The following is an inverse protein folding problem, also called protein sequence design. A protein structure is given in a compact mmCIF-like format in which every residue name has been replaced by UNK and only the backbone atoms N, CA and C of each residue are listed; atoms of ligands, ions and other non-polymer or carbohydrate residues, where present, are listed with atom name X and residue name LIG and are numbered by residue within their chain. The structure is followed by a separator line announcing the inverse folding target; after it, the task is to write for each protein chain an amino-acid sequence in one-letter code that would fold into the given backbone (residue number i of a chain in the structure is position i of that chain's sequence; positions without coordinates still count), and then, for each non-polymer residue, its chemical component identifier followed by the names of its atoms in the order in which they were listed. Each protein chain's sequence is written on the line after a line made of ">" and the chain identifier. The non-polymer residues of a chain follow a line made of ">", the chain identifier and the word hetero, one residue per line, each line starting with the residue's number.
data_IF_903467012102
#
_entry.id   IF_903467012102
#
_cell.length_a   1.000
_cell.length_b   1.000
_cell.length_c   1.000
_cell.angle_alpha   90.00
_cell.angle_beta   90.00
_cell.angle_gamma   90.00
#
_symmetry.space_group_name_H-M   'P 1'
#
loop_
_entity.id
_entity.type
_entity.pdbx_description
1 polymer ?
#
# COMPACT_ATOMS: atom_id res chain seq x y z
N UNK A 1 33.11 10.97 24.08
CA UNK A 1 32.84 9.70 24.11
C UNK A 1 31.42 9.05 24.78
N UNK A 2 30.24 9.09 23.84
CA UNK A 2 29.22 8.80 24.29
C UNK A 2 28.43 7.20 23.21
N UNK A 3 28.82 6.05 24.11
CA UNK A 3 28.09 4.99 24.12
C UNK A 3 26.93 5.41 23.67
N UNK A 4 26.50 4.42 21.63
CA UNK A 4 25.00 5.20 21.60
C UNK A 4 24.91 3.58 21.97
N UNK A 5 23.92 2.94 23.34
CA UNK A 5 23.52 2.12 23.86
C UNK A 5 22.39 1.79 22.58
N UNK A 6 22.60 1.13 21.27
CA UNK A 6 21.64 0.33 20.48
C UNK A 6 20.92 -0.25 21.42
N UNK A 7 19.69 0.47 21.51
CA UNK A 7 18.68 -0.66 22.30
C UNK A 7 18.08 -1.54 21.36
N UNK A 8 18.72 -2.63 20.46
CA UNK A 8 18.52 -3.84 20.15
C UNK A 8 17.24 -4.41 20.81
N UNK A 9 15.97 -4.63 19.94
CA UNK A 9 14.66 -5.30 21.15
C UNK A 9 15.02 -6.95 21.67
N UNK A 10 15.10 -7.42 22.43
CA UNK A 10 15.56 -8.65 22.87
C UNK A 10 14.35 -9.92 21.71
N UNK A 11 15.42 -10.24 20.74
CA UNK A 11 15.07 -11.02 19.84
C UNK A 11 14.33 -11.94 20.31
N UNK A 12 12.88 -12.79 20.43
CA UNK A 12 12.68 -13.82 21.33
C UNK A 12 13.29 -15.04 20.83
N UNK A 13 13.93 -15.45 22.13
CA UNK A 13 14.42 -16.69 21.77
C UNK A 13 14.12 -17.76 21.05
N UNK A 14 14.60 -18.67 20.07
CA UNK A 14 14.08 -19.54 19.22
C UNK A 14 13.61 -20.34 19.97
N UNK A 15 12.26 -21.28 19.88
CA UNK A 15 11.51 -22.07 20.95
C UNK A 15 12.80 -23.55 21.07
N UNK A 16 12.83 -23.69 22.49
CA UNK A 16 13.55 -25.12 22.68
C UNK A 16 13.09 -26.44 22.09
N UNK A 17 13.75 -27.23 22.31
CA UNK A 17 13.42 -28.89 21.68
C UNK A 17 12.30 -29.10 22.75
N UNK A 18 12.18 -28.87 23.67
CA UNK A 18 11.14 -29.17 24.89
C UNK A 18 9.77 -28.21 24.10
N UNK A 19 10.32 -27.23 23.97
CA UNK A 19 8.96 -26.24 23.54
C UNK A 19 8.58 -26.81 22.48
N UNK A 20 9.20 -26.82 21.54
CA UNK A 20 8.41 -28.01 20.54
C UNK A 20 7.62 -29.14 20.54
N UNK A 21 7.96 -29.84 20.82
CA UNK A 21 7.37 -31.71 21.38
C UNK A 21 6.12 -30.37 22.38
N UNK A 22 6.13 -29.69 23.35
CA UNK A 22 4.87 -29.25 23.51
C UNK A 22 4.01 -28.76 22.86
N UNK A 23 4.63 -28.10 21.92
CA UNK A 23 3.96 -27.21 21.48
C UNK A 23 2.97 -27.96 20.47
N UNK A 24 3.41 -29.01 19.43
CA UNK A 24 3.41 -30.80 19.06
C UNK A 24 2.22 -30.92 19.43
N UNK A 25 2.09 -31.36 20.97
CA UNK A 25 1.51 -32.23 21.60
C UNK A 25 0.18 -31.45 21.77
N UNK A 26 0.24 -30.15 22.19
CA UNK A 26 -0.74 -29.02 22.61
C UNK A 26 -1.72 -29.37 21.16
N UNK A 27 -0.87 -29.13 19.82
CA UNK A 27 -1.50 -28.70 18.92
C UNK A 27 -2.49 -30.21 18.67
N UNK A 28 -1.61 -31.03 18.94
CA UNK A 28 -2.43 -32.64 18.46
C UNK A 28 -3.38 -33.10 19.51
N UNK A 29 -3.54 -32.85 20.64
CA UNK A 29 -4.82 -32.51 21.68
C UNK A 29 -5.79 -31.87 21.57
N UNK A 30 -5.42 -30.60 20.65
CA UNK A 30 -6.72 -29.50 20.35
C UNK A 30 -7.26 -29.23 19.20
N UNK A 31 -6.62 -30.76 17.97
CA UNK A 31 -6.85 -31.05 16.94
C UNK A 31 -7.95 -32.29 17.20
N UNK A 32 -7.71 -33.10 18.60
CA UNK A 32 -8.22 -34.53 19.01
C UNK A 32 -9.77 -33.87 19.64
N UNK A 33 -9.22 -32.72 20.95
CA UNK A 33 -10.99 -31.74 21.02
C UNK A 33 -11.57 -31.53 20.41
N UNK A 34 -11.22 -30.61 19.19
CA UNK A 34 -11.83 -29.82 18.05
C UNK A 34 -12.97 -31.13 17.22
N UNK A 35 -12.14 -32.21 16.63
CA UNK A 35 -12.53 -33.00 16.12
C UNK A 35 -13.81 -33.98 16.45
N UNK A 36 -13.43 -34.49 17.92
CA UNK A 36 -15.21 -34.81 18.61
C UNK A 36 -15.94 -33.41 18.65
N UNK A 37 -15.67 -32.19 19.55
CA UNK A 37 -16.57 -31.23 19.07
C UNK A 37 -17.48 -30.80 18.30
N UNK A 38 -16.63 -31.16 16.86
CA UNK A 38 -17.74 -31.19 15.30
C UNK A 38 -18.08 -32.70 15.10
N UNK A 39 -17.73 -33.74 15.68
CA UNK A 39 -18.79 -34.88 15.42
C UNK A 39 -20.14 -34.89 16.17
N UNK A 40 -19.55 -34.74 17.53
CA UNK A 40 -21.10 -34.63 18.04
C UNK A 40 -21.58 -33.54 17.44
N UNK A 41 -21.47 -32.40 17.34
CA UNK A 41 -22.08 -31.03 16.22
C UNK A 41 -23.26 -31.33 15.17
N UNK A 42 -21.89 -32.85 14.53
CA UNK A 42 -22.66 -33.34 12.93
C UNK A 42 -23.28 -34.20 13.56
N UNK A 43 -23.69 -35.26 14.60
CA UNK A 43 -24.41 -35.67 14.71
C UNK A 43 -26.00 -35.60 15.31
N UNK A 44 -25.49 -33.66 16.16
CA UNK A 44 -26.86 -33.31 16.61
C UNK A 44 -27.78 -32.24 15.81
N UNK A 45 -26.55 -31.52 14.79
CA UNK A 45 -27.72 -30.95 13.36
C UNK A 45 -28.02 -31.89 12.47
N UNK A 46 -27.27 -33.16 12.18
CA UNK A 46 -28.14 -33.99 11.13
C UNK A 46 -29.13 -34.33 11.98
N UNK A 47 -29.13 -35.02 13.38
CA UNK A 47 -30.55 -35.32 13.50
C UNK A 47 -31.70 -34.06 13.93
N UNK A 48 -30.88 -32.76 13.86
CA UNK A 48 -31.79 -32.03 13.99
C UNK A 48 -32.60 -31.60 12.26
N UNK A 49 -31.40 -31.44 11.03
CA UNK A 49 -31.60 -31.15 9.70
C UNK A 49 -32.95 -32.61 9.62
N UNK A 50 -32.82 -33.73 9.81
CA UNK A 50 -34.05 -34.83 10.02
C UNK A 50 -35.56 -34.47 10.09
N UNK A 51 -34.99 -33.77 11.48
CA UNK A 51 -36.51 -33.50 12.05
C UNK A 51 -37.34 -32.03 10.98
N UNK A 52 -36.34 -31.24 10.66
CA UNK A 52 -36.74 -30.26 9.40
C UNK A 52 -36.84 -30.64 8.32
N UNK A 53 -36.52 -31.78 8.13
CA UNK A 53 -37.26 -32.29 6.67
C UNK A 53 -36.41 -32.34 5.47
N UNK A 54 -35.41 -32.32 5.94
CA UNK A 54 -34.28 -32.46 5.12
C UNK A 54 -33.81 -34.05 4.80
N UNK A 55 -34.01 -34.02 3.17
CA UNK A 55 -33.61 -35.60 2.57
C UNK A 55 -32.79 -35.87 2.63
N UNK A 56 -31.68 -35.07 3.05
CA UNK A 56 -30.18 -35.51 3.49
C UNK A 56 -29.84 -34.80 4.44
N UNK A 57 -29.85 -35.13 5.54
CA UNK A 57 -30.00 -34.54 6.76
C UNK A 57 -28.26 -33.88 6.99
N UNK A 58 -27.33 -35.29 6.64
CA UNK A 58 -25.96 -34.98 6.86
C UNK A 58 -24.84 -33.58 6.24
N UNK A 59 -25.64 -33.16 4.85
CA UNK A 59 -25.57 -32.13 4.01
C UNK A 59 -25.70 -30.52 4.70
N UNK A 60 -26.23 -30.64 5.46
CA UNK A 60 -26.81 -29.02 6.15
C UNK A 60 -25.59 -28.59 7.15
N UNK A 61 -24.36 -29.67 8.50
CA UNK A 61 -23.29 -29.72 8.90
C UNK A 61 -22.06 -29.76 7.94
N UNK A 62 -22.42 -30.69 7.03
CA UNK A 62 -21.16 -30.77 5.91
C UNK A 62 -21.03 -29.81 4.99
N UNK A 63 -21.87 -29.04 4.70
CA UNK A 63 -21.65 -27.83 3.55
C UNK A 63 -21.14 -26.62 4.35
N UNK A 64 -21.54 -26.48 6.06
CA UNK A 64 -21.20 -25.70 6.30
C UNK A 64 -19.52 -25.29 7.20
N UNK A 65 -18.95 -26.94 7.50
CA UNK A 65 -18.25 -27.61 7.78
C UNK A 65 -16.92 -27.49 6.94
N UNK A 66 -17.16 -27.68 6.05
CA UNK A 66 -16.48 -27.86 4.88
C UNK A 66 -16.05 -26.42 3.81
N UNK A 67 -17.19 -25.37 4.59
CA UNK A 67 -16.75 -23.79 3.72
C UNK A 67 -15.71 -22.89 4.54
N UNK A 68 -16.24 -23.19 6.17
CA UNK A 68 -14.87 -22.68 6.93
C UNK A 68 -13.68 -22.93 6.55
N UNK A 69 -13.01 -24.00 6.45
CA UNK A 69 -11.43 -24.19 5.95
C UNK A 69 -11.11 -23.77 4.61
N UNK A 70 -12.51 -24.25 3.75
CA UNK A 70 -11.93 -23.46 1.98
C UNK A 70 -11.87 -22.11 2.00
N UNK A 71 -12.65 -21.18 2.72
CA UNK A 71 -13.07 -20.14 3.04
C UNK A 71 -11.70 -19.56 3.44
N UNK A 72 -11.24 -20.16 4.49
CA UNK A 72 -9.78 -19.85 5.66
C UNK A 72 -8.78 -19.87 4.56
N UNK A 73 -8.61 -21.07 3.92
CA UNK A 73 -7.80 -21.39 3.16
C UNK A 73 -7.48 -20.58 1.86
N UNK A 74 -8.95 -19.98 0.80
CA UNK A 74 -8.89 -19.20 0.05
C UNK A 74 -8.20 -17.96 0.30
N UNK A 75 -8.86 -17.22 1.77
CA UNK A 75 -8.33 -15.99 2.27
C UNK A 75 -6.57 -15.90 2.31
N UNK A 76 -6.57 -17.07 2.87
CA UNK A 76 -4.60 -16.69 3.45
C UNK A 76 -4.47 -17.13 1.80
N UNK A 77 -4.39 -17.49 0.84
CA UNK A 77 -4.12 -17.49 -0.67
C UNK A 77 -4.18 -16.39 -1.35
N UNK A 78 -4.89 -15.70 -0.88
CA UNK A 78 -5.31 -14.04 -1.09
C UNK A 78 -3.99 -13.48 -0.69
N UNK A 79 -3.99 -13.60 0.96
CA UNK A 79 -2.85 -12.68 1.57
C UNK A 79 -1.92 -13.35 1.06
N UNK A 80 -1.40 -14.46 0.36
CA UNK A 80 -0.61 -14.89 -0.60
C UNK A 80 0.16 -14.11 -1.44
N UNK A 81 -1.03 -13.83 -2.40
CA UNK A 81 -0.84 -13.80 -3.66
C UNK A 81 -1.07 -12.05 -3.91
N UNK A 82 -0.71 -10.90 -2.55
CA UNK A 82 -0.97 -10.16 -2.31
C UNK A 82 -2.38 -9.31 -3.23
N UNK A 83 -3.45 -9.94 -3.01
CA UNK A 83 -4.53 -9.36 -3.18
C UNK A 83 -5.70 -9.98 -2.51
N UNK A 84 -5.36 -8.86 -1.05
CA UNK A 84 -6.08 -9.73 0.13
C UNK A 84 -7.92 -9.06 0.20
N UNK A 85 -8.73 -9.50 0.00
CA UNK A 85 -10.28 -9.41 -0.62
C UNK A 85 -10.58 -9.46 0.87
N UNK A 86 -10.30 -8.03 1.88
CA UNK A 86 -10.77 -7.87 3.45
C UNK A 86 -11.73 -8.05 4.21
N UNK A 87 -13.13 -8.33 3.35
CA UNK A 87 -14.39 -8.72 3.11
C UNK A 87 -14.26 -10.02 3.41
N UNK A 88 -13.97 -10.92 2.93
CA UNK A 88 -14.20 -12.51 3.03
C UNK A 88 -13.65 -13.25 4.36
N UNK A 89 -12.50 -12.46 5.00
CA UNK A 89 -12.66 -12.70 6.45
C UNK A 89 -13.56 -12.78 6.86
N UNK A 90 -14.80 -12.25 6.85
CA UNK A 90 -16.52 -11.99 7.90
C UNK A 90 -17.47 -13.10 7.35
N UNK A 91 -17.17 -13.94 6.26
CA UNK A 91 -17.62 -14.93 5.70
C UNK A 91 -17.32 -16.10 6.73
N UNK A 92 -16.00 -16.91 7.52
CA UNK A 92 -15.89 -17.72 7.96
C UNK A 92 -16.79 -17.37 9.48
N UNK A 93 -16.64 -16.38 10.03
CA UNK A 93 -17.62 -15.46 11.06
C UNK A 93 -18.95 -15.81 11.00
N UNK A 94 -18.89 -15.38 9.94
CA UNK A 94 -20.74 -15.28 9.58
C UNK A 94 -21.07 -17.35 9.49
N UNK A 95 -20.36 -17.78 9.07
CA UNK A 95 -20.58 -19.25 9.14
C UNK A 95 -20.53 -20.19 10.24
N UNK A 96 -19.74 -19.68 11.29
CA UNK A 96 -19.41 -20.25 12.30
C UNK A 96 -20.79 -19.93 13.42
N UNK A 97 -21.28 -18.53 12.99
CA UNK A 97 -22.72 -18.14 13.84
C UNK A 97 -23.81 -19.02 13.31
N UNK A 98 -23.65 -19.53 12.40
CA UNK A 98 -25.09 -20.31 11.32
C UNK A 98 -24.69 -21.90 12.29
N UNK A 99 -23.33 -22.30 12.12
CA UNK A 99 -23.28 -23.70 12.91
C UNK A 99 -23.26 -23.41 14.23
N UNK A 100 -23.39 -22.43 15.39
CA UNK A 100 -23.58 -22.30 16.78
C UNK A 100 -25.41 -22.21 16.85
N UNK A 101 -25.75 -21.31 16.09
CA UNK A 101 -27.25 -21.36 15.88
C UNK A 101 -28.05 -22.78 15.47
N UNK A 102 -27.50 -23.46 14.46
CA UNK A 102 -28.00 -24.81 14.12
C UNK A 102 -27.94 -26.01 15.51
N UNK A 103 -26.21 -25.64 15.98
CA UNK A 103 -26.27 -26.50 17.14
C UNK A 103 -27.22 -26.50 18.85
N UNK A 104 -27.50 -25.08 18.74
CA UNK A 104 -28.59 -24.37 19.48
C UNK A 104 -30.43 -24.81 19.37
N UNK A 105 -30.31 -24.61 17.94
CA UNK A 105 -31.35 -25.01 17.80
C UNK A 105 -32.25 -26.33 17.87
N UNK A 106 -30.59 -27.67 17.73
CA UNK A 106 -30.97 -28.29 17.83
C UNK A 106 -30.90 -29.47 19.40
N UNK A 107 -30.82 -28.15 20.18
CA UNK A 107 -30.69 -28.47 21.72
C UNK A 107 -32.06 -28.57 22.51
N UNK A 108 -32.63 -29.49 23.18
CA UNK A 108 -34.11 -29.16 23.62
C UNK A 108 -34.05 -28.56 25.12
N UNK A 109 -32.69 -28.49 25.81
CA UNK A 109 -32.88 -28.22 27.01
C UNK A 109 -32.30 -26.62 26.93
N UNK A 110 -32.35 -25.93 28.01
CA UNK A 110 -31.19 -24.97 28.07
C UNK A 110 -29.43 -24.70 28.21
N UNK A 111 -29.12 -25.88 29.31
CA UNK A 111 -28.18 -26.45 29.01
C UNK A 111 -27.34 -27.28 27.62
N UNK A 112 -28.29 -27.80 27.32
CA UNK A 112 -27.49 -28.80 26.54
C UNK A 112 -28.01 -27.88 24.86
N UNK A 113 -28.81 -26.65 24.56
CA UNK A 113 -28.35 -25.32 24.21
C UNK A 113 -27.05 -24.85 23.93
N UNK A 114 -26.40 -24.15 25.24
CA UNK A 114 -25.44 -23.92 25.59
C UNK A 114 -23.95 -25.07 25.20
N UNK A 115 -24.43 -25.83 25.72
CA UNK A 115 -23.18 -26.70 25.87
C UNK A 115 -23.28 -27.27 24.15
N UNK A 116 -23.79 -27.51 22.83
CA UNK A 116 -24.44 -27.42 21.70
C UNK A 116 -23.82 -26.60 20.64
N UNK A 117 -24.20 -25.42 21.32
CA UNK A 117 -23.72 -24.22 20.65
C UNK A 117 -22.29 -23.74 20.90
N UNK A 118 -21.95 -23.70 21.94
CA UNK A 118 -20.41 -23.83 22.45
C UNK A 118 -19.17 -24.83 21.77
N UNK A 119 -19.77 -26.03 21.58
CA UNK A 119 -18.76 -26.80 20.77
C UNK A 119 -18.21 -26.57 19.50
N UNK A 120 -18.47 -26.13 18.77
CA UNK A 120 -18.54 -25.31 17.20
C UNK A 120 -17.31 -24.25 17.38
N UNK A 121 -17.57 -23.39 18.43
CA UNK A 121 -16.76 -22.75 18.61
C UNK A 121 -14.85 -22.91 19.05
N UNK A 122 -15.00 -24.06 19.47
CA UNK A 122 -13.21 -24.99 19.76
C UNK A 122 -12.75 -25.05 18.68
N UNK A 123 -13.06 -25.73 18.01
CA UNK A 123 -12.94 -26.01 16.41
C UNK A 123 -12.44 -24.74 15.56
N UNK A 124 -13.61 -23.36 15.80
CA UNK A 124 -13.10 -22.37 14.93
C UNK A 124 -11.94 -21.74 15.57
N UNK A 125 -12.16 -21.30 16.95
CA UNK A 125 -10.66 -20.79 17.79
C UNK A 125 -9.74 -21.57 16.87
N UNK A 126 -9.50 -22.77 17.36
CA UNK A 126 -8.21 -23.97 16.50
C UNK A 126 -8.30 -23.38 15.19
N UNK A 127 -9.16 -23.38 14.07
CA UNK A 127 -8.90 -23.09 12.93
C UNK A 127 -8.42 -21.45 12.78
N UNK A 128 -8.86 -20.68 13.31
CA UNK A 128 -8.72 -19.02 13.90
C UNK A 128 -7.13 -18.85 14.00
N UNK A 129 -6.67 -19.62 14.65
CA UNK A 129 -4.91 -19.85 15.68
C UNK A 129 -4.15 -20.18 14.44
N UNK A 130 -4.66 -21.40 13.80
CA UNK A 130 -3.64 -22.07 12.65
C UNK A 130 -3.71 -20.53 11.62
N UNK A 131 -4.46 -19.95 11.01
CA UNK A 131 -4.90 -18.93 9.95
C UNK A 131 -3.98 -18.09 10.45
N UNK A 132 -4.04 -17.30 11.50
CA UNK A 132 -3.66 -16.38 12.72
C UNK A 132 -2.13 -16.81 12.46
N UNK A 133 -1.85 -18.10 13.17
CA UNK A 133 -0.15 -18.25 12.35
C UNK A 133 0.50 -17.97 11.15
N UNK A 134 -0.45 -18.59 10.18
CA UNK A 134 -0.01 -18.90 8.70
C UNK A 134 0.29 -17.56 8.25
N UNK A 135 -0.73 -16.73 8.34
CA UNK A 135 -0.86 -15.38 8.24
C UNK A 135 0.35 -14.47 8.78
N UNK A 136 0.58 -14.85 9.67
CA UNK A 136 1.67 -13.83 10.59
C UNK A 136 3.13 -14.29 10.56
N UNK A 137 3.37 -15.58 9.88
CA UNK A 137 4.55 -15.93 9.00
C UNK A 137 5.17 -15.71 8.03
N UNK A 138 3.39 -15.63 6.65
CA UNK A 138 3.66 -14.72 5.65
C UNK A 138 3.88 -13.42 5.68
N UNK A 139 3.05 -12.44 7.02
CA UNK A 139 3.23 -10.69 6.63
C UNK A 139 4.56 -10.67 7.20
N UNK A 140 5.30 -11.80 7.90
CA UNK A 140 6.65 -11.26 8.54
C UNK A 140 7.60 -11.49 7.24
N UNK A 141 7.50 -12.58 6.24
CA UNK A 141 8.40 -12.54 5.24
C UNK A 141 7.90 -11.95 4.24
N UNK A 142 6.68 -11.17 4.05
CA UNK A 142 6.90 -10.15 2.55
C UNK A 142 7.23 -8.91 2.82
N UNK A 143 7.94 -8.58 3.98
CA UNK A 143 8.43 -7.51 4.38
C UNK A 143 7.35 -6.24 4.57
N UNK A 144 6.53 -6.03 4.08
CA UNK A 144 5.60 -4.78 3.79
C UNK A 144 4.81 -4.46 5.07
N UNK A 145 5.13 -5.08 6.20
CA UNK A 145 3.94 -4.99 7.45
C UNK A 145 4.87 -3.70 8.07
N UNK A 146 4.16 -2.09 7.85
CA UNK A 146 4.80 -0.92 8.55
C UNK A 146 4.09 -1.37 9.79
N UNK A 147 5.13 -1.10 10.81
CA UNK A 147 5.32 -1.46 11.92
C UNK A 147 4.34 -0.19 12.87
N UNK A 148 3.43 -0.45 13.44
CA UNK A 148 1.95 0.35 14.35
C UNK A 148 2.87 1.72 15.30
N UNK A 149 2.86 2.63 15.27
CA UNK A 149 3.57 3.71 16.47
C UNK A 149 2.56 3.23 17.65
N UNK A 150 2.98 3.43 18.83
CA UNK A 150 2.73 3.10 20.10
C UNK A 150 1.11 4.05 20.48
N UNK A 151 0.62 3.01 20.64
CA UNK A 151 -0.87 3.94 20.91
C UNK A 151 -0.56 4.81 22.49
N UNK A 152 0.00 4.84 23.20
CA UNK A 152 0.75 5.48 23.92
C UNK A 152 1.37 6.73 23.53
N UNK A 153 2.25 6.78 22.47
CA UNK A 153 2.38 8.06 22.15
C UNK A 153 1.23 8.78 21.30
N UNK A 154 0.42 8.36 20.60
CA UNK A 154 -0.84 9.38 20.20
C UNK A 154 -1.26 9.73 21.21
N UNK A 155 -1.57 9.25 22.58
CA UNK A 155 -1.91 9.65 23.35
C UNK A 155 -1.31 11.37 24.09
N UNK A 156 0.00 10.39 24.21
CA UNK A 156 1.29 11.49 25.24
C UNK A 156 1.51 12.56 23.98
N UNK A 157 1.84 12.82 23.12
CA UNK A 157 2.04 13.58 21.85
C UNK A 157 1.44 12.97 20.09
N UNK A 158 0.02 13.79 20.19
CA UNK A 158 -0.29 13.54 18.80
C UNK A 158 -0.07 14.46 17.72
N UNK A 159 0.77 15.39 17.88
CA UNK A 159 0.53 15.88 16.99
C UNK A 159 2.74 15.62 16.13
N UNK A 160 3.43 15.54 17.16
CA UNK A 160 4.01 14.85 16.80
C UNK A 160 4.14 13.22 16.18
N UNK A 161 3.76 12.76 16.84
CA UNK A 161 2.75 11.33 16.58
C UNK A 161 2.64 10.97 15.09
N UNK A 162 1.56 12.31 14.43
CA UNK A 162 1.35 12.36 13.57
C UNK A 162 1.84 12.91 12.67
N UNK A 163 3.50 13.32 12.66
CA UNK A 163 4.70 14.05 11.64
C UNK A 163 5.23 12.75 11.56
N UNK A 164 5.48 11.68 12.61
CA UNK A 164 6.75 10.76 12.58
C UNK A 164 5.45 9.74 11.60
N UNK A 165 4.55 9.55 11.63
CA UNK A 165 3.49 8.35 10.91
C UNK A 165 3.33 9.11 9.65
N UNK A 166 2.94 10.20 9.03
CA UNK A 166 3.20 10.64 7.83
C UNK A 166 4.53 10.44 7.19
N UNK A 167 5.77 10.50 7.76
CA UNK A 167 7.00 10.33 7.36
C UNK A 167 7.10 8.85 6.89
N UNK A 168 6.91 8.05 8.15
CA UNK A 168 6.99 6.92 8.12
C UNK A 168 6.04 6.28 6.28
N UNK A 169 4.68 6.76 6.76
CA UNK A 169 4.13 6.51 5.05
C UNK A 169 4.41 6.84 3.82
N UNK A 170 4.89 8.41 3.61
CA UNK A 170 6.14 8.89 2.91
C UNK A 170 7.09 8.32 2.32
N UNK A 171 7.91 7.90 3.45
CA UNK A 171 9.32 7.45 3.11
C UNK A 171 9.75 6.07 3.17
N UNK A 172 8.21 5.21 3.01
CA UNK A 172 8.06 3.68 3.24
C UNK A 172 8.82 3.07 4.66
N UNK A 173 9.08 3.90 5.44
CA UNK A 173 9.82 3.34 6.75
C UNK A 173 9.27 2.19 7.47
N UNK A 174 9.55 1.04 7.61
CA UNK A 174 8.30 -0.35 7.93
C UNK A 174 8.57 -0.30 9.12
N UNK A 175 9.93 0.22 10.05
CA UNK A 175 10.23 -0.11 11.49
C UNK A 175 10.16 1.14 11.98
N UNK A 176 9.36 1.48 12.91
CA UNK A 176 8.49 2.17 14.05
C UNK A 176 10.26 2.95 15.00
N UNK A 177 10.95 1.49 15.29
CA UNK A 177 12.20 2.02 15.97
C UNK A 177 13.46 2.47 15.19
N UNK A 178 13.40 2.56 13.75
CA UNK A 178 13.98 3.11 12.70
C UNK A 178 13.53 4.36 12.39
N UNK A 179 12.26 4.89 12.39
CA UNK A 179 11.70 6.16 12.23
C UNK A 179 12.26 6.66 13.35
N UNK A 180 12.23 6.43 15.04
CA UNK A 180 12.11 7.01 16.12
C UNK A 180 13.32 7.62 15.80
N UNK A 181 14.21 6.83 15.63
CA UNK A 181 16.11 7.23 15.21
C UNK A 181 16.50 8.11 14.71
N UNK A 182 15.71 7.95 13.49
CA UNK A 182 16.50 8.89 12.53
C UNK A 182 15.42 10.47 12.83
N UNK A 183 13.91 9.94 13.80
CA UNK A 183 13.48 11.73 14.41
C UNK A 183 14.71 11.81 15.57
N UNK A 184 15.45 11.17 16.11
CA UNK A 184 16.26 11.67 17.16
C UNK A 184 17.70 12.40 16.16
N UNK A 185 18.11 11.66 15.59
CA UNK A 185 19.40 12.42 14.73
C UNK A 185 19.32 13.48 14.17
N UNK A 186 17.98 13.94 13.78
CA UNK A 186 17.12 14.83 13.00
C UNK A 186 17.41 16.38 13.91
N UNK A 187 17.10 16.12 15.16
CA UNK A 187 16.89 16.44 16.49
C UNK A 187 18.10 17.12 16.61
N UNK A 188 19.09 15.95 16.57
CA UNK A 188 20.23 16.42 17.12
C UNK A 188 21.08 16.99 15.94
N UNK A 189 21.03 16.76 14.69
CA UNK A 189 21.43 17.59 13.30
C UNK A 189 21.06 19.09 13.58
N UNK A 190 19.80 19.27 13.96
CA UNK A 190 19.07 20.38 13.93
C UNK A 190 19.76 21.21 14.84
N UNK A 191 19.97 20.12 16.26
CA UNK A 191 20.67 21.14 17.68
C UNK A 191 22.35 21.70 17.29
N UNK A 192 22.82 20.87 16.84
CA UNK A 192 24.47 20.66 15.82
C UNK A 192 24.36 22.57 15.33
N UNK A 193 23.47 22.66 13.92
CA UNK A 193 23.15 23.27 13.27
C UNK A 193 23.09 24.80 13.93
N UNK A 194 22.34 25.28 14.90
CA UNK A 194 21.49 25.86 15.81
C UNK A 194 22.65 26.27 16.56
N UNK A 195 23.70 25.26 17.05
CA UNK A 195 25.20 25.56 17.71
C UNK A 195 26.09 26.55 16.81
N UNK A 196 26.02 25.53 15.62
CA UNK A 196 27.48 26.19 14.73
C UNK A 196 26.82 27.71 14.28
N UNK A 197 25.51 28.04 13.56
CA UNK A 197 24.95 29.06 13.06
C UNK A 197 24.01 30.34 14.12
N UNK A 198 23.71 29.95 15.20
CA UNK A 198 23.04 30.72 15.84
C UNK A 198 21.58 30.83 15.61
N UNK A 199 20.85 31.95 15.73
CA UNK A 199 19.45 32.01 15.94
C UNK A 199 19.65 32.26 14.35
N UNK A 200 20.03 32.40 13.26
CA UNK A 200 19.75 32.50 12.17
C UNK A 200 20.37 31.59 11.40
N UNK A 201 20.08 30.41 11.66
CA UNK A 201 20.74 28.90 11.37
C UNK A 201 20.17 28.61 9.83
N UNK A 202 18.91 29.01 9.76
CA UNK A 202 18.23 28.80 8.28
C UNK A 202 18.46 29.27 7.45
N UNK A 203 18.79 30.90 7.63
CA UNK A 203 19.34 31.43 6.14
C UNK A 203 21.07 31.19 6.12
N UNK A 204 22.03 31.05 7.55
CA UNK A 204 23.37 30.86 7.22
C UNK A 204 23.52 29.04 6.76
N UNK A 205 22.92 28.16 7.04
CA UNK A 205 23.09 26.71 7.03
C UNK A 205 22.85 26.57 5.14
N UNK A 206 24.53 25.84 4.82
CA UNK A 206 24.52 25.47 3.60
C UNK A 206 23.05 24.36 3.00
N UNK A 207 22.87 24.84 1.70
CA UNK A 207 21.67 24.25 1.02
C UNK A 207 21.64 22.84 0.73
N UNK A 208 23.09 22.14 1.34
CA UNK A 208 23.26 20.87 0.64
C UNK A 208 22.49 20.20 2.34
N UNK A 209 23.16 20.47 3.48
CA UNK A 209 23.25 20.27 5.11
C UNK A 209 21.53 20.65 5.13
N UNK A 210 20.85 21.51 4.64
CA UNK A 210 19.11 22.46 4.41
C UNK A 210 18.58 20.90 4.06
N UNK A 211 19.06 20.59 2.85
CA UNK A 211 18.19 19.56 1.99
C UNK A 211 18.13 18.39 2.75
N UNK A 212 19.51 17.77 3.48
CA UNK A 212 19.49 17.04 3.62
C UNK A 212 19.29 16.38 5.21
N UNK A 213 18.75 17.59 5.93
CA UNK A 213 17.91 17.70 7.47
C UNK A 213 16.25 17.23 6.95
N UNK A 214 16.01 18.02 5.50
CA UNK A 214 14.45 18.06 5.21
C UNK A 214 14.17 16.43 4.57
N UNK A 215 14.91 15.97 4.04
CA UNK A 215 15.15 14.45 3.50
C UNK A 215 15.17 13.69 4.44
N UNK A 216 16.13 14.07 5.36
CA UNK A 216 16.11 13.27 7.32
C UNK A 216 17.20 11.84 6.60
N UNK A 217 17.99 12.12 5.63
CA UNK A 217 19.21 11.67 5.61
C UNK A 217 20.29 11.92 5.78
N UNK A 218 20.04 12.45 7.06
CA UNK A 218 21.78 12.91 7.81
C UNK A 218 22.02 11.63 8.44
N UNK A 219 22.57 10.73 8.27
CA UNK A 219 23.22 9.88 8.26
C UNK A 219 24.92 10.86 7.43
N UNK A 220 25.37 11.45 7.89
CA UNK A 220 27.10 11.54 7.53
C UNK A 220 27.34 10.27 7.88
N UNK A 221 28.17 9.64 7.19
CA UNK A 221 28.74 8.70 7.47
C UNK A 221 29.66 9.47 8.38
N UNK A 222 30.41 8.64 9.36
CA UNK A 222 31.41 9.77 10.38
C UNK A 222 32.52 9.69 9.73
N UNK A 223 32.78 11.05 9.81
CA UNK A 223 33.81 11.71 9.68
C UNK A 223 35.46 10.61 8.95
N UNK A 224 35.10 11.03 7.82
CA UNK A 224 36.05 10.53 7.16
C UNK A 224 36.78 10.88 5.63
N UNK A 225 36.37 12.24 5.34
CA UNK A 225 36.94 13.20 4.70
C UNK A 225 38.51 12.96 5.09
N UNK A 226 39.84 12.84 5.03
CA UNK A 226 40.49 13.44 5.52
C UNK A 226 40.52 14.72 5.84
N UNK A 227 41.30 15.78 6.07
CA UNK A 227 41.83 17.12 6.40
C UNK A 227 42.43 17.00 4.55
N UNK A 228 42.35 17.91 3.70
CA UNK A 228 43.24 18.49 2.59
C UNK A 228 43.86 19.06 3.80
N UNK A 229 45.21 19.03 3.59
CA UNK A 229 46.10 20.25 4.35
C UNK A 229 46.26 21.27 3.99
N UNK A 230 46.32 22.41 4.67
CA UNK A 230 46.47 23.69 4.69
C UNK A 230 47.49 24.03 3.17
N UNK A 231 47.02 23.74 1.63
CA UNK A 231 48.08 24.62 0.78
C UNK A 231 48.79 25.71 1.62
N UNK A 232 50.63 25.53 1.80
CA UNK A 232 51.28 26.83 1.74
C UNK A 232 51.18 27.63 1.02
N UNK A 233 51.51 28.97 1.11
CA UNK A 233 51.27 29.88 0.09
C UNK A 233 52.51 29.90 -0.27
N UNK A 234 53.42 29.71 -1.28
CA UNK A 234 54.95 29.52 -1.95
C UNK A 234 54.68 30.77 -2.65
N UNK A 235 55.56 31.87 -3.14
CA UNK A 235 55.79 33.42 -3.32
C UNK A 235 55.37 32.93 -5.30
N UNK A 236 54.87 34.53 -5.85
CA UNK A 236 54.36 34.36 -6.82
C UNK A 236 56.15 34.33 -7.77
N UNK A 237 55.75 33.47 -9.66
CA UNK A 237 56.68 33.66 -10.47
C UNK A 237 55.86 34.37 -11.23
N UNK A 238 56.44 35.49 -11.78
CA UNK A 238 55.61 36.36 -13.42
C UNK A 238 56.25 35.41 -14.84
N UNK A 239 55.76 35.90 -15.83
CA UNK A 239 55.99 35.63 -16.89
C UNK A 239 55.52 34.48 -17.82
N UNK A 240 54.10 34.79 -18.64
CA UNK A 240 54.15 36.02 -19.89
C UNK A 240 52.70 35.65 -20.57
N UNK A 241 51.63 36.48 -21.24
CA UNK A 241 50.77 36.61 -21.46
C UNK A 241 50.67 35.56 -22.93
N UNK A 242 49.17 35.20 -22.54
CA UNK A 242 48.77 34.45 -24.31
C UNK A 242 47.37 34.90 -24.51
N UNK A 243 46.77 35.52 -25.58
CA UNK A 243 45.96 36.09 -26.00
C UNK A 243 44.35 35.92 -25.38
N UNK A 244 43.04 36.58 -25.73
CA UNK A 244 42.04 35.66 -24.88
C UNK A 244 40.90 35.27 -26.08
N UNK A 245 40.77 33.77 -25.62
CA UNK A 245 39.88 33.09 -26.70
C UNK A 245 38.47 32.86 -25.74
N UNK A 246 37.41 34.55 -26.63
CA UNK A 246 36.17 34.63 -26.55
C UNK A 246 35.03 33.26 -26.28
N UNK A 247 34.77 32.56 -25.89
CA UNK A 247 33.50 31.30 -25.68
C UNK A 247 32.31 31.70 -25.08
N UNK A 248 31.39 31.69 -25.68
CA UNK A 248 30.43 32.82 -25.22
C UNK A 248 29.57 32.26 -24.16
N UNK A 249 29.15 33.84 -23.26
CA UNK A 249 27.73 33.46 -22.01
C UNK A 249 27.07 33.13 -23.00
N UNK A 250 26.39 32.35 -22.72
CA UNK A 250 24.60 31.67 -22.75
C UNK A 250 23.79 32.74 -21.76
N UNK A 251 24.03 33.53 -22.60
CA UNK A 251 22.72 34.92 -21.72
C UNK A 251 21.91 33.74 -21.24
N UNK A 252 21.11 34.52 -20.38
CA UNK A 252 19.88 34.43 -20.14
C UNK A 252 18.92 34.85 -20.47
N UNK A 253 18.54 33.93 -21.72
CA UNK A 253 17.18 34.88 -21.86
C UNK A 253 16.10 34.27 -21.42
N UNK A 254 15.45 35.33 -20.44
CA UNK A 254 13.91 35.22 -19.64
C UNK A 254 13.03 35.01 -21.11
N UNK A 255 12.80 33.57 -21.18
CA UNK A 255 11.37 33.24 -21.91
C UNK A 255 10.22 34.31 -20.65
N UNK A 256 9.87 35.25 -21.27
CA UNK A 256 8.61 36.15 -20.98
C UNK A 256 7.66 34.76 -20.31
N UNK A 257 7.03 34.99 -18.83
CA UNK A 257 5.91 34.24 -19.01
C UNK A 257 5.21 34.60 -19.37
N UNK A 258 4.32 34.00 -20.66
CA UNK A 258 2.96 33.92 -21.09
C UNK A 258 2.55 32.94 -20.23
N UNK A 259 1.28 33.91 -19.28
CA UNK A 259 0.34 33.56 -18.84
C UNK A 259 -0.19 31.68 -19.16
N UNK A 260 -0.77 30.75 -18.24
CA UNK A 260 -0.81 29.68 -18.45
C UNK A 260 -2.28 29.32 -19.20
N UNK A 261 -1.94 28.83 -20.46
CA UNK A 261 -3.13 28.76 -21.45
C UNK A 261 -3.99 27.87 -20.92
N UNK A 262 -5.03 28.66 -20.78
CA UNK A 262 -6.42 27.89 -20.11
C UNK A 262 -6.63 26.80 -20.88
N UNK A 263 -7.65 25.82 -20.10
CA UNK A 263 -7.86 24.64 -21.06
C UNK A 263 -9.08 24.71 -22.40
N UNK A 264 -9.68 25.74 -22.61
CA UNK A 264 -10.48 26.03 -23.68
C UNK A 264 -9.76 26.80 -24.78
N UNK A 265 -8.58 27.31 -24.15
CA UNK A 265 -8.15 28.23 -25.59
C UNK A 265 -7.01 26.68 -26.14
N UNK A 266 -6.72 25.55 -25.20
CA UNK A 266 -5.96 24.39 -26.03
C UNK A 266 -7.24 23.91 -27.12
N UNK A 267 -8.61 23.76 -26.60
CA UNK A 267 -9.46 23.04 -27.09
C UNK A 267 -9.67 23.79 -28.78
N UNK A 268 -9.84 25.23 -28.71
CA UNK A 268 -9.83 26.02 -29.79
C UNK A 268 -8.71 25.89 -30.51
N UNK A 269 -7.61 26.08 -30.23
CA UNK A 269 -6.11 25.59 -31.35
C UNK A 269 -6.21 24.21 -31.38
N UNK A 270 -6.83 22.94 -30.58
CA UNK A 270 -6.53 21.66 -31.43
C UNK A 270 -7.48 21.87 -32.61
N UNK A 271 -8.92 22.24 -32.09
CA UNK A 271 -10.01 22.17 -33.49
C UNK A 271 -9.17 23.10 -34.84
N UNK A 272 -8.25 23.71 -34.50
CA UNK A 272 -7.58 24.31 -36.07
C UNK A 272 -7.01 23.68 -36.77
N UNK A 273 -5.99 22.92 -35.16
CA UNK A 273 -4.45 22.70 -35.99
C UNK A 273 -5.22 21.44 -36.81
N UNK A 274 -6.48 19.75 -35.96
CA UNK A 274 -6.58 19.46 -36.52
C UNK A 274 -7.70 19.41 -37.16
N UNK A 275 -7.91 20.32 -37.69
CA UNK A 275 -8.87 20.82 -38.90
C UNK A 275 -8.70 19.72 -40.22
N UNK A 276 -7.64 19.31 -40.96
CA UNK A 276 -7.02 18.42 -41.52
C UNK A 276 -6.94 17.43 -41.37
N UNK A 277 -6.77 16.72 -40.22
CA UNK A 277 -6.68 15.19 -39.80
C UNK A 277 -7.36 14.19 -39.92
N UNK A 278 -7.37 13.32 -40.91
CA UNK A 278 -8.28 11.91 -39.99
C UNK A 278 -8.75 11.64 -39.06
N UNK A 279 -9.73 10.86 -38.39
CA UNK A 279 -9.67 10.76 -37.02
C UNK A 279 -9.04 9.90 -36.84
N UNK A 280 -8.23 8.93 -37.72
CA UNK A 280 -7.07 8.07 -37.13
C UNK A 280 -5.93 8.89 -37.07
N UNK A 281 -5.63 9.44 -37.30
CA UNK A 281 -4.39 10.76 -37.08
C UNK A 281 -4.74 11.48 -35.82
N UNK A 282 -5.69 11.62 -35.21
CA UNK A 282 -6.46 12.22 -33.96
C UNK A 282 -5.48 11.13 -32.71
N UNK A 283 -4.57 11.08 -32.33
CA UNK A 283 -3.71 10.51 -31.56
C UNK A 283 -3.37 11.83 -30.17
N UNK A 284 -3.24 11.09 -29.14
CA UNK A 284 -2.85 11.85 -27.72
C UNK A 284 -0.75 12.06 -27.96
N UNK A 285 -0.50 11.95 -28.69
CA UNK A 285 0.84 11.92 -28.89
C UNK A 285 0.82 13.28 -30.08
N UNK A 286 0.38 12.59 -31.32
CA UNK A 286 0.71 13.87 -32.33
C UNK A 286 -0.18 14.88 -31.47
N UNK A 287 -1.18 15.06 -30.63
CA UNK A 287 -1.84 16.54 -29.94
C UNK A 287 -0.34 16.83 -29.16
N UNK A 288 -0.02 16.28 -28.45
CA UNK A 288 1.23 16.44 -27.44
C UNK A 288 2.11 17.34 -28.80
N UNK A 289 2.57 16.49 -29.30
CA UNK A 289 3.72 16.87 -30.03
C UNK A 289 3.65 18.31 -30.93
N UNK A 290 1.73 18.45 -31.37
CA UNK A 290 1.54 19.96 -31.88
C UNK A 290 1.86 20.99 -31.24
N UNK A 291 0.97 21.03 -30.01
CA UNK A 291 0.21 22.14 -29.24
C UNK A 291 0.86 22.21 -27.68
N UNK A 292 2.68 21.30 -27.94
CA UNK A 292 3.36 21.40 -26.71
C UNK A 292 2.97 21.49 -25.53
N UNK A 293 1.52 20.59 -25.29
CA UNK A 293 0.77 20.42 -23.91
C UNK A 293 1.27 19.55 -23.12
N UNK A 294 0.67 19.05 -21.74
CA UNK A 294 0.65 17.98 -20.66
C UNK A 294 0.01 16.99 -21.36
N UNK A 295 0.86 15.46 -20.96
CA UNK A 295 0.08 14.24 -21.57
C UNK A 295 -1.20 14.03 -21.21
N UNK A 296 -1.32 14.71 -19.94
CA UNK A 296 -3.42 14.97 -19.40
C UNK A 296 -3.80 15.84 -20.17
N UNK A 297 -3.48 16.77 -20.44
CA UNK A 297 -4.62 17.92 -21.37
C UNK A 297 -4.45 17.01 -23.06
N UNK A 298 -3.75 16.25 -23.64
CA UNK A 298 -3.43 15.64 -24.80
C UNK A 298 -4.57 14.66 -25.11
N UNK A 299 -4.36 14.32 -24.39
CA UNK A 299 -5.82 12.64 -23.41
C UNK A 299 -7.20 13.38 -23.84
N UNK A 300 -7.32 14.24 -22.59
CA UNK A 300 -8.53 15.05 -22.92
C UNK A 300 -8.86 15.85 -24.33
N UNK A 301 -7.72 16.63 -24.98
CA UNK A 301 -8.17 17.04 -25.90
C UNK A 301 -8.47 15.88 -26.96
N UNK A 302 -7.74 14.81 -27.27
CA UNK A 302 -8.44 13.55 -28.06
C UNK A 302 -9.78 13.44 -27.56
N UNK A 303 -10.08 12.83 -26.77
CA UNK A 303 -11.40 12.40 -26.82
C UNK A 303 -12.33 12.97 -26.96
N UNK A 304 -12.24 14.63 -26.63
CA UNK A 304 -13.10 15.79 -26.72
C UNK A 304 -13.60 15.91 -28.38
N UNK A 305 -12.03 15.74 -29.25
CA UNK A 305 -12.37 16.15 -30.53
C UNK A 305 -12.72 14.64 -31.49
N UNK A 306 -12.97 13.48 -31.08
CA UNK A 306 -13.27 12.24 -31.81
C UNK A 306 -14.73 11.90 -31.28
N UNK A 307 -14.99 12.56 -29.72
CA UNK A 307 -16.74 13.00 -29.58
C UNK A 307 -17.45 14.12 -30.43
N UNK A 308 -16.77 15.16 -30.20
CA UNK A 308 -17.48 16.19 -31.31
C UNK A 308 -17.32 15.56 -33.03
N UNK A 309 -16.48 15.42 -33.56
CA UNK A 309 -16.69 14.21 -34.74
C UNK A 309 -17.54 13.32 -34.88
N UNK A 310 -17.83 12.28 -33.86
CA UNK A 310 -18.82 11.48 -34.10
C UNK A 310 -20.02 12.49 -33.91
N UNK A 311 -20.51 13.07 -33.15
CA UNK A 311 -21.82 13.79 -33.13
C UNK A 311 -21.83 14.58 -34.29
N UNK A 312 -21.09 15.45 -35.05
CA UNK A 312 -20.95 16.56 -36.13
C UNK A 312 -21.65 15.26 -37.19
N UNK A 313 -21.40 14.00 -37.04
CA UNK A 313 -21.31 13.10 -38.27
C UNK A 313 -22.82 12.53 -37.85
N UNK A 314 -23.21 12.46 -36.69
CA UNK A 314 -24.82 11.85 -36.79
C UNK A 314 -25.59 13.20 -36.84
N UNK A 315 -25.08 14.75 -36.89
CA UNK A 315 -26.10 16.12 -37.50
C UNK A 315 -26.20 15.88 -39.09
N UNK A 316 -25.05 14.64 -39.72
CA UNK A 316 -25.08 15.17 -41.17
C UNK A 316 -25.43 14.02 -41.56
N UNK A 317 -26.85 12.97 -41.60
CA UNK A 317 -26.38 11.51 -42.04
C UNK A 317 -26.55 12.10 -43.67
N UNK A 318 -25.81 11.66 -44.68
CA UNK A 318 -25.72 11.42 -46.14
C UNK A 318 -26.18 10.58 -46.48
N UNK A 319 -27.93 10.41 -46.74
CA UNK A 319 -28.50 9.40 -47.47
C UNK A 319 -27.94 9.45 -48.90
N UNK A 320 -27.19 7.93 -48.95
CA UNK A 320 -26.82 7.46 -50.32
C UNK A 320 -27.70 6.13 -50.05
N UNK A 321 -28.70 6.26 -51.31
CA UNK A 321 -29.21 5.31 -51.26
C UNK A 321 -28.84 5.37 -52.60
N UNK A 322 -29.46 3.35 -52.69
CA UNK A 322 -29.46 2.93 -53.78
C UNK A 322 -28.58 1.18 -53.66
N UNK A 323 -29.35 0.19 -53.50
CA UNK A 323 -29.68 -1.03 -53.70
C UNK A 323 -31.13 -1.27 -53.40
N UNK A 324 -31.57 -1.67 -54.85
CA UNK A 324 -33.21 -1.99 -54.65
C UNK A 324 -33.53 -3.10 -54.24
N UNK A 325 -35.19 -3.14 -54.19
CA UNK A 325 -35.93 -4.04 -54.42
C UNK A 325 -36.16 -5.61 -54.52
N UNK A 326 -36.53 -6.12 -53.62
CA UNK A 326 -37.32 -7.26 -53.55
C UNK A 326 -37.56 -8.22 -54.05
N UNK A 327 -37.69 -9.05 -53.76
CA UNK A 327 -39.02 -10.03 -52.75
C UNK A 327 -39.59 -11.19 -53.93
N UNK A 328 -40.07 -11.81 -53.43
CA UNK A 328 -41.34 -12.79 -54.03
C UNK A 328 -41.87 -13.08 -55.29
N UNK A 329 -41.49 -14.79 -55.53
CA UNK A 329 -42.53 -15.70 -55.91
C UNK A 329 -41.50 -16.90 -55.62
#
# INVERSE_FOLDING_TARGET
>A
MTTMTETVRPKVPPLSKPELWLLGAVAVFAAGVGGLGLASSFEAVSAAGARWGFASPWMLPVGIDVAIPVFTAAFLLLIRTDMPLGWVRFVPWALTGVTCWLNIAAGQSLSAKVAHGTMPLLWVVLSEVAAHVYASRIGAVTGRRMEKIRRSRWLLAPLSTFTLWRRMTLWEITSYGDALARERERQLARAQLRQRFGRRWRSKTPRPERVLLKLGELAPAGDDVPPVPPQDAEPPKQDTPKAPRKRPSKTAKGKASKAPRTPAELLAEAREVTADWSDDAINAEALRTTLHCSAANSRVLRDLLLTERADGRRLHPVDGNEDGEGAAA
#
